data_IF_292011687547
#
_entry.id   IF_292011687547
#
_cell.length_a   1.000
_cell.length_b   1.000
_cell.length_c   1.000
_cell.angle_alpha   90.00
_cell.angle_beta   90.00
_cell.angle_gamma   90.00
#
_symmetry.space_group_name_H-M   'P 1'
#
loop_
_entity.id
_entity.type
_entity.pdbx_description
1 polymer ?
#
# COMPACT_ATOMS: atom_id res chain seq x y z
N UNK A 1 -46.54 16.10 12.29
CA UNK A 1 -45.76 16.61 12.62
C UNK A 1 -44.45 15.44 12.32
N UNK A 2 -43.69 16.11 11.03
CA UNK A 2 -43.18 14.86 10.17
C UNK A 2 -41.69 16.21 9.86
N UNK A 3 -40.74 15.86 10.34
CA UNK A 3 -39.41 16.86 9.97
C UNK A 3 -38.48 16.52 8.74
N UNK A 4 -38.52 16.94 7.38
CA UNK A 4 -38.10 16.61 6.21
C UNK A 4 -36.42 17.31 6.60
N UNK A 5 -35.71 15.90 6.30
CA UNK A 5 -34.27 16.36 6.12
C UNK A 5 -33.83 16.86 4.48
N UNK A 6 -33.37 18.34 4.86
CA UNK A 6 -32.86 18.63 3.28
C UNK A 6 -31.54 17.85 2.89
N UNK A 7 -31.96 17.41 1.64
CA UNK A 7 -30.01 17.03 1.10
C UNK A 7 -29.71 18.07 0.48
N UNK A 8 -28.52 18.77 0.80
CA UNK A 8 -27.60 19.86 0.27
C UNK A 8 -26.98 18.96 -0.95
N UNK A 9 -26.67 19.39 -2.18
CA UNK A 9 -25.93 18.39 -3.52
C UNK A 9 -25.21 19.71 -3.95
N UNK A 10 -23.97 19.55 -2.79
CA UNK A 10 -23.16 20.52 -3.18
C UNK A 10 -21.83 19.88 -4.60
N UNK A 11 -22.06 20.48 -5.56
CA UNK A 11 -21.26 20.25 -6.94
C UNK A 11 -20.22 20.53 -6.70
N UNK A 12 -19.01 19.45 -6.27
CA UNK A 12 -17.69 20.21 -6.15
C UNK A 12 -16.49 19.69 -7.25
N UNK A 13 -16.47 21.08 -8.07
CA UNK A 13 -15.14 20.95 -9.02
C UNK A 13 -14.19 20.26 -8.74
N UNK A 14 -14.08 18.99 -9.56
CA UNK A 14 -12.70 18.12 -9.05
C UNK A 14 -11.82 18.90 -10.25
N UNK A 15 -10.77 19.16 -9.46
CA UNK A 15 -9.68 19.50 -10.04
C UNK A 15 -8.59 17.87 -9.33
N UNK A 16 -8.46 17.26 -10.33
CA UNK A 16 -7.75 15.78 -10.76
C UNK A 16 -6.06 16.57 -11.19
N UNK A 17 -5.38 16.51 -10.41
CA UNK A 17 -3.67 17.19 -10.74
C UNK A 17 -3.32 15.74 -10.18
N UNK A 18 -2.31 15.48 -11.17
CA UNK A 18 -1.20 13.81 -10.68
C UNK A 18 -1.79 12.87 -11.64
N UNK A 19 -1.71 12.82 -12.65
CA UNK A 19 -1.01 12.19 -13.81
C UNK A 19 0.05 12.64 -14.10
N UNK A 20 1.00 12.19 -13.25
CA UNK A 20 2.81 12.57 -14.01
C UNK A 20 3.40 11.14 -15.02
N UNK A 21 3.81 11.10 -15.87
CA UNK A 21 4.19 10.08 -16.46
C UNK A 21 5.56 9.56 -15.43
N UNK A 22 5.59 8.23 -15.55
CA UNK A 22 6.60 7.75 -14.69
C UNK A 22 6.97 6.78 -16.08
N UNK A 23 7.85 6.70 -16.99
CA UNK A 23 8.57 6.25 -17.90
C UNK A 23 9.91 5.76 -17.45
N UNK A 24 9.71 4.66 -16.82
CA UNK A 24 11.28 4.21 -16.03
C UNK A 24 11.39 2.80 -15.84
N UNK A 25 11.75 2.77 -16.65
CA UNK A 25 12.04 0.55 -16.28
C UNK A 25 13.42 0.69 -15.79
N UNK A 26 13.56 -0.29 -14.40
CA UNK A 26 14.72 -0.21 -13.70
C UNK A 26 14.87 -1.64 -13.96
N UNK A 27 16.51 -2.10 -14.30
CA UNK A 27 16.91 -4.03 -14.21
C UNK A 27 16.92 -4.31 -12.91
N UNK A 28 16.39 -5.86 -13.20
CA UNK A 28 16.68 -6.20 -11.82
C UNK A 28 18.18 -6.42 -11.09
N UNK A 29 18.15 -6.40 -9.93
CA UNK A 29 19.62 -6.72 -9.37
C UNK A 29 19.63 -8.41 -9.42
N UNK A 30 21.54 -8.67 -9.17
CA UNK A 30 21.40 -9.97 -9.24
C UNK A 30 20.35 -10.98 -7.82
N UNK A 31 19.93 -11.59 -7.54
CA UNK A 31 19.88 -12.36 -6.83
C UNK A 31 21.09 -13.19 -5.95
N UNK A 32 21.37 -12.70 -4.97
CA UNK A 32 22.28 -13.28 -4.38
C UNK A 32 22.01 -14.62 -3.85
N UNK A 33 22.00 -16.04 -3.69
CA UNK A 33 21.57 -17.57 -3.30
C UNK A 33 22.44 -17.43 -2.34
N UNK A 34 21.22 -17.62 -0.75
CA UNK A 34 21.97 -18.22 0.50
C UNK A 34 22.95 -19.55 0.43
N UNK A 35 24.00 -19.64 0.75
CA UNK A 35 24.06 -21.17 1.64
C UNK A 35 23.94 -20.83 2.89
N UNK A 36 23.24 -21.82 3.48
CA UNK A 36 23.15 -21.97 5.42
C UNK A 36 24.65 -22.40 5.91
N UNK A 37 25.16 -21.97 7.17
CA UNK A 37 26.00 -22.40 7.88
C UNK A 37 25.97 -21.63 8.66
N UNK A 38 25.91 -21.43 10.04
CA UNK A 38 25.87 -22.36 11.32
C UNK A 38 26.30 -21.75 12.83
N UNK A 39 25.79 -22.18 13.73
CA UNK A 39 26.31 -22.59 15.35
C UNK A 39 25.52 -20.84 15.76
N UNK A 40 25.42 -21.60 17.40
CA UNK A 40 25.12 -19.90 17.85
C UNK A 40 26.14 -19.78 18.90
N UNK A 41 26.17 -18.53 18.99
CA UNK A 41 26.98 -17.76 20.36
C UNK A 41 25.93 -16.51 21.21
N UNK A 42 25.75 -17.32 22.34
CA UNK A 42 25.23 -16.49 22.94
C UNK A 42 25.67 -15.13 23.44
N UNK A 43 25.25 -14.20 23.02
CA UNK A 43 26.20 -12.75 23.64
C UNK A 43 25.48 -12.22 24.86
N UNK A 44 26.18 -11.93 25.92
CA UNK A 44 26.20 -11.64 26.91
C UNK A 44 26.23 -10.23 27.07
N UNK A 45 25.03 -9.42 26.87
CA UNK A 45 24.99 -7.81 26.65
C UNK A 45 25.18 -6.90 28.21
N UNK A 46 26.85 -6.62 28.42
CA UNK A 46 27.16 -6.29 28.58
C UNK A 46 26.51 -4.43 29.25
N UNK A 47 25.93 -3.90 30.10
CA UNK A 47 25.16 -2.63 29.83
C UNK A 47 26.20 -2.03 29.97
N UNK A 48 26.64 -0.81 28.91
CA UNK A 48 27.48 0.38 29.18
C UNK A 48 26.64 1.60 30.00
N UNK A 49 27.12 2.63 30.19
CA UNK A 49 26.75 3.58 31.40
C UNK A 49 25.60 4.31 30.43
N UNK A 50 24.21 4.29 31.25
CA UNK A 50 23.60 5.33 29.97
C UNK A 50 23.36 6.59 30.75
N UNK A 51 23.98 7.44 29.64
CA UNK A 51 24.09 8.68 29.72
C UNK A 51 22.63 9.49 29.61
N UNK A 52 22.62 9.78 30.62
CA UNK A 52 21.12 10.50 30.72
C UNK A 52 21.16 11.84 30.24
N UNK A 53 20.72 11.72 28.75
CA UNK A 53 20.87 13.05 28.06
C UNK A 53 19.22 13.63 27.83
N UNK A 54 19.00 14.45 28.39
CA UNK A 54 17.90 15.07 28.62
C UNK A 54 17.14 15.08 27.41
N UNK A 55 16.12 14.39 27.38
CA UNK A 55 15.29 14.42 25.24
C UNK A 55 14.91 15.75 25.65
N UNK A 56 14.95 16.52 24.31
CA UNK A 56 14.14 17.82 24.35
C UNK A 56 12.97 17.42 23.47
N UNK A 57 11.86 17.59 23.34
CA UNK A 57 10.77 17.18 22.52
C UNK A 57 10.78 18.42 21.26
N UNK A 58 10.84 17.73 19.96
CA UNK A 58 10.83 18.49 19.08
C UNK A 58 9.78 19.38 18.39
N UNK A 59 9.74 20.92 18.19
CA UNK A 59 8.95 21.81 18.53
C UNK A 59 7.93 21.72 17.28
N UNK A 60 6.64 22.44 17.63
CA UNK A 60 5.54 22.91 16.25
C UNK A 60 6.26 23.11 15.12
N UNK A 61 5.65 22.97 14.23
CA UNK A 61 6.11 22.84 12.53
C UNK A 61 7.35 22.35 12.16
N UNK A 62 8.07 21.41 13.03
CA UNK A 62 8.75 20.56 12.84
C UNK A 62 8.66 19.23 12.21
N UNK A 63 9.93 18.39 11.92
CA UNK A 63 9.78 16.90 11.52
C UNK A 63 10.90 16.32 12.38
N UNK A 64 10.30 15.12 12.58
CA UNK A 64 11.63 14.20 13.13
C UNK A 64 11.21 12.97 12.58
N UNK A 65 12.72 11.98 12.79
CA UNK A 65 12.77 10.69 12.41
C UNK A 65 13.24 10.00 13.56
N UNK A 66 12.11 8.85 13.93
CA UNK A 66 12.85 7.75 15.09
C UNK A 66 12.33 6.12 14.75
N UNK A 67 12.54 5.35 15.39
CA UNK A 67 12.61 3.30 15.00
C UNK A 67 12.21 3.23 16.42
N UNK A 68 11.25 2.57 15.45
CA UNK A 68 10.10 1.37 16.15
C UNK A 68 10.78 0.02 16.32
N UNK A 69 10.50 -0.65 16.84
CA UNK A 69 10.78 -2.58 16.95
C UNK A 69 9.82 -3.05 16.60
N UNK A 70 9.65 -3.60 15.43
CA UNK A 70 8.49 -4.54 14.96
C UNK A 70 9.04 -6.09 15.42
N UNK A 71 8.56 -6.97 15.94
CA UNK A 71 9.02 -8.30 16.30
C UNK A 71 8.48 -9.16 14.73
N UNK A 72 9.74 -9.96 14.74
CA UNK A 72 10.12 -10.35 13.71
C UNK A 72 10.38 -10.24 12.23
N UNK A 73 10.62 -8.40 12.09
CA UNK A 73 10.15 -8.19 11.26
C UNK A 73 11.59 -7.05 11.14
N UNK A 74 11.72 -6.56 12.54
CA UNK A 74 13.06 -5.65 12.73
C UNK A 74 12.50 -4.30 13.23
N UNK A 75 13.84 -3.48 13.04
CA UNK A 75 13.42 -1.81 13.26
C UNK A 75 13.18 -1.07 12.07
N UNK A 76 12.45 -0.66 12.13
CA UNK A 76 11.26 0.28 11.25
C UNK A 76 11.44 2.04 11.32
N UNK A 77 11.60 2.20 10.39
CA UNK A 77 11.91 4.24 10.22
C UNK A 77 10.85 5.05 10.13
N UNK A 78 10.24 5.14 11.15
CA UNK A 78 9.17 6.31 11.35
C UNK A 78 9.58 8.25 11.22
N UNK A 79 8.82 8.50 10.22
CA UNK A 79 8.39 10.29 10.47
C UNK A 79 7.33 10.49 10.69
N UNK A 80 7.66 11.91 11.57
CA UNK A 80 6.66 12.32 12.51
C UNK A 80 6.47 13.79 12.05
N UNK A 81 5.90 14.64 11.30
CA UNK A 81 5.45 15.84 10.81
C UNK A 81 4.39 16.43 11.94
N UNK A 82 5.03 17.54 12.29
CA UNK A 82 4.50 18.54 13.46
C UNK A 82 3.51 19.80 12.72
N UNK A 83 2.04 19.56 13.08
CA UNK A 83 1.21 21.03 12.94
C UNK A 83 1.78 22.11 13.54
N UNK A 84 2.09 23.54 12.73
CA UNK A 84 2.74 24.49 13.67
C UNK A 84 1.35 25.40 14.56
N UNK A 85 -0.24 24.81 14.50
CA UNK A 85 -1.30 25.14 15.38
C UNK A 85 -1.72 24.02 15.49
N UNK A 86 -1.77 23.12 16.70
CA UNK A 86 -2.55 22.40 16.45
C UNK A 86 -4.57 22.08 16.09
N UNK A 87 -4.94 21.39 15.94
CA UNK A 87 -6.58 21.26 15.06
C UNK A 87 -6.91 21.71 16.19
N UNK A 88 -7.13 21.17 17.56
CA UNK A 88 -7.90 21.73 18.78
C UNK A 88 -7.41 22.31 19.84
N UNK A 89 -7.95 22.63 20.61
CA UNK A 89 -7.44 23.20 22.16
C UNK A 89 -6.41 22.27 22.71
N UNK A 90 -7.07 21.29 22.97
CA UNK A 90 -6.46 19.92 23.84
C UNK A 90 -5.14 19.60 23.24
N UNK A 91 -5.19 19.83 21.66
CA UNK A 91 -3.93 18.69 20.81
C UNK A 91 -4.38 18.39 19.74
N UNK A 92 -3.61 18.30 18.94
CA UNK A 92 -3.72 17.59 17.40
C UNK A 92 -4.29 15.81 17.25
N UNK A 93 -5.18 15.98 16.32
CA UNK A 93 -5.31 14.21 16.26
C UNK A 93 -4.28 13.71 15.19
N UNK A 94 -4.11 12.17 15.66
CA UNK A 94 -2.86 11.98 14.56
C UNK A 94 -3.24 11.20 13.02
N UNK A 95 -2.56 11.20 12.08
CA UNK A 95 -3.04 10.34 11.18
C UNK A 95 -1.89 10.03 10.24
N UNK A 96 -2.11 8.35 10.24
CA UNK A 96 -0.81 7.71 9.44
C UNK A 96 -1.31 7.46 8.66
N UNK A 97 -0.24 7.75 7.86
CA UNK A 97 0.03 7.46 6.25
C UNK A 97 0.36 6.20 5.71
N UNK A 98 -0.88 5.93 4.81
CA UNK A 98 -0.20 4.37 5.13
C UNK A 98 -0.28 4.30 3.75
N UNK A 99 1.43 3.62 3.61
CA UNK A 99 2.42 3.48 2.07
C UNK A 99 1.83 2.48 1.32
N UNK A 100 2.16 3.17 -0.08
CA UNK A 100 2.01 2.67 -1.13
C UNK A 100 2.59 1.17 -1.02
N UNK A 101 2.12 0.18 -1.90
CA UNK A 101 3.37 -1.40 -1.68
C UNK A 101 3.37 -2.19 -2.63
N UNK A 102 2.99 -1.58 -4.09
CA UNK A 102 3.56 -2.82 -5.21
C UNK A 102 3.89 -1.65 -6.33
N UNK A 103 4.03 -0.30 -5.67
CA UNK A 103 5.17 0.56 -6.99
C UNK A 103 5.75 0.91 -6.41
N UNK A 104 6.77 0.92 -7.01
CA UNK A 104 8.43 1.25 -6.95
C UNK A 104 8.65 3.08 -5.68
N UNK A 105 8.54 2.93 -4.76
CA UNK A 105 8.86 3.72 -3.68
C UNK A 105 10.05 3.77 -2.51
N UNK A 106 11.15 4.35 -2.64
CA UNK A 106 11.98 4.28 -1.64
C UNK A 106 11.79 4.93 -0.36
N UNK A 107 11.26 6.23 -0.28
CA UNK A 107 11.10 6.73 1.29
C UNK A 107 9.86 7.37 2.08
N UNK A 108 10.13 8.58 2.43
CA UNK A 108 8.38 7.96 3.26
C UNK A 108 7.25 8.22 2.34
N UNK A 109 5.92 7.97 2.26
CA UNK A 109 5.17 8.40 2.46
C UNK A 109 4.20 9.66 2.57
N UNK A 110 4.39 10.42 1.78
CA UNK A 110 4.03 12.02 2.50
C UNK A 110 3.60 12.32 1.21
N UNK A 111 1.93 12.25 0.55
CA UNK A 111 1.11 12.85 -0.49
C UNK A 111 0.20 13.70 0.16
N UNK A 112 -0.17 13.68 1.47
CA UNK A 112 -1.56 14.61 1.98
C UNK A 112 -0.37 14.94 3.14
N UNK A 113 -0.15 16.53 2.88
CA UNK A 113 0.11 17.28 4.03
C UNK A 113 -1.11 17.87 4.96
N UNK A 114 -1.39 16.68 5.95
CA UNK A 114 -2.27 16.66 7.03
C UNK A 114 -1.99 17.89 8.27
N UNK A 115 -0.33 18.43 8.33
CA UNK A 115 0.22 19.43 9.05
C UNK A 115 -0.78 20.72 8.60
N UNK A 116 -1.04 20.94 7.23
CA UNK A 116 -2.14 22.21 7.12
C UNK A 116 -3.60 21.89 7.89
N UNK A 117 -3.91 21.22 8.00
CA UNK A 117 -5.07 20.92 8.97
C UNK A 117 -5.14 20.95 10.46
N UNK A 118 -3.77 21.41 10.82
CA UNK A 118 -3.72 21.05 12.22
C UNK A 118 -3.47 19.43 12.85
N UNK A 119 -3.24 18.56 12.15
CA UNK A 119 -3.08 17.34 12.02
C UNK A 119 -1.59 16.73 12.68
N UNK A 120 -1.09 15.99 12.97
CA UNK A 120 0.41 15.36 13.13
C UNK A 120 0.71 14.16 12.12
N UNK A 121 1.17 14.22 11.02
CA UNK A 121 0.93 13.22 10.30
C UNK A 121 2.67 12.17 10.47
N UNK A 122 2.34 11.05 10.24
CA UNK A 122 2.91 9.78 11.14
C UNK A 122 3.07 9.00 9.56
N UNK A 123 4.55 8.55 9.31
CA UNK A 123 4.72 7.96 7.76
C UNK A 123 6.09 7.26 8.45
N UNK A 124 6.13 5.78 7.31
CA UNK A 124 6.82 5.22 7.48
C UNK A 124 7.60 4.17 6.46
N UNK A 125 8.67 3.64 6.83
CA UNK A 125 9.32 2.93 5.59
C UNK A 125 8.83 1.54 6.00
N UNK A 126 9.25 0.95 4.50
CA UNK A 126 8.46 -0.62 4.35
C UNK A 126 10.16 -1.18 4.76
N UNK A 127 9.96 -2.21 5.02
CA UNK A 127 11.01 -3.10 5.22
C UNK A 127 12.03 -3.15 4.07
N UNK A 128 13.83 -3.12 4.25
CA UNK A 128 14.58 -2.56 3.41
C UNK A 128 14.59 -1.56 2.96
N UNK A 129 13.48 -0.59 2.67
CA UNK A 129 13.42 0.73 2.17
C UNK A 129 14.60 1.26 3.00
N UNK A 130 15.11 2.47 2.42
CA UNK A 130 15.73 3.53 2.64
C UNK A 130 15.34 5.02 2.05
N UNK A 131 14.89 5.78 2.83
CA UNK A 131 14.73 7.39 2.85
C UNK A 131 15.74 8.24 1.90
N UNK A 132 16.19 8.41 0.70
CA UNK A 132 17.31 8.97 -0.15
C UNK A 132 17.28 10.38 0.43
N UNK A 133 16.52 10.94 1.31
CA UNK A 133 16.76 12.40 1.68
C UNK A 133 17.90 12.55 3.10
N UNK A 134 17.05 11.58 4.00
CA UNK A 134 17.12 11.53 5.46
C UNK A 134 18.29 10.49 5.69
N UNK A 135 18.73 9.34 4.87
CA UNK A 135 19.56 8.53 4.88
C UNK A 135 18.47 7.43 5.91
N UNK A 136 17.30 7.77 6.34
CA UNK A 136 17.19 6.43 6.97
C UNK A 136 16.24 5.00 6.67
N UNK A 137 17.04 4.35 7.54
CA UNK A 137 16.26 2.87 6.72
C UNK A 137 15.19 1.74 7.92
N UNK A 138 14.61 1.36 7.03
CA UNK A 138 13.96 0.28 7.86
C UNK A 138 14.73 -0.98 7.35
N UNK A 139 14.94 -2.40 8.92
CA UNK A 139 15.53 -3.64 8.25
C UNK A 139 14.64 -4.30 8.41
N UNK A 140 14.87 -5.33 8.01
CA UNK A 140 13.76 -6.63 7.52
C UNK A 140 13.95 -6.97 6.49
N UNK A 141 12.06 -8.16 5.53
CA UNK A 141 12.47 -8.63 4.28
C UNK A 141 10.93 -8.07 4.01
N UNK A 142 11.32 -7.21 2.48
CA UNK A 142 9.75 -7.01 2.15
C UNK A 142 9.03 -7.82 1.57
N UNK A 143 7.80 -7.99 1.77
CA UNK A 143 6.22 -8.79 1.67
C UNK A 143 5.46 -8.14 0.92
N UNK A 144 5.72 -7.22 0.61
CA UNK A 144 5.10 -6.29 -0.78
C UNK A 144 3.56 -6.61 0.23
N UNK A 145 3.50 -5.86 0.99
CA UNK A 145 1.76 -5.86 2.00
C UNK A 145 1.31 -7.29 2.83
N UNK A 146 2.43 -8.31 2.51
CA UNK A 146 2.27 -10.19 3.21
C UNK A 146 1.36 -9.65 5.05
N UNK A 147 1.82 -10.31 5.78
CA UNK A 147 1.54 -10.79 6.77
C UNK A 147 2.60 -10.02 7.46
N UNK A 148 3.51 -9.61 7.04
CA UNK A 148 4.75 -8.80 7.93
C UNK A 148 4.84 -7.66 7.67
N UNK A 149 3.95 -7.16 6.91
CA UNK A 149 3.68 -5.60 6.25
C UNK A 149 2.59 -5.05 7.40
N UNK A 150 1.85 -5.87 7.40
CA UNK A 150 0.47 -5.83 8.37
C UNK A 150 0.89 -5.90 9.94
N UNK A 151 2.04 -6.60 10.41
CA UNK A 151 2.54 -6.84 11.74
C UNK A 151 3.50 -4.95 11.68
N UNK A 152 4.03 -4.63 10.94
CA UNK A 152 4.82 -3.83 10.66
C UNK A 152 3.70 -2.25 10.81
N UNK A 153 2.76 -2.34 10.16
CA UNK A 153 1.77 -1.46 9.92
C UNK A 153 1.34 -1.16 11.70
N UNK A 154 0.79 -2.02 11.81
CA UNK A 154 -0.04 -2.30 13.35
C UNK A 154 0.59 -1.90 13.82
N UNK A 155 2.43 -1.71 14.32
CA UNK A 155 3.00 -1.82 15.45
C UNK A 155 3.27 0.02 15.15
N UNK A 156 3.44 0.64 13.88
CA UNK A 156 3.27 1.74 13.24
C UNK A 156 2.61 2.64 14.27
N UNK A 157 1.18 2.07 13.56
CA UNK A 157 -0.29 2.42 14.34
C UNK A 157 -0.17 2.41 16.11
N UNK A 158 0.42 1.54 16.60
CA UNK A 158 0.22 1.60 18.24
C UNK A 158 1.38 2.45 18.86
N UNK A 159 2.59 2.91 18.04
CA UNK A 159 3.54 3.83 18.19
C UNK A 159 2.58 4.97 18.19
N UNK A 160 2.31 5.70 16.55
CA UNK A 160 1.32 6.90 16.53
C UNK A 160 0.42 7.00 17.93
N UNK A 161 0.00 5.81 18.15
CA UNK A 161 -1.26 5.48 19.34
C UNK A 161 -0.89 5.70 20.76
N UNK A 162 0.25 6.27 20.80
CA UNK A 162 1.15 6.32 22.41
C UNK A 162 0.87 4.71 22.72
N UNK A 163 0.80 3.27 22.23
CA UNK A 163 0.71 1.87 23.12
C UNK A 163 1.89 1.43 22.71
N UNK A 164 2.46 1.90 22.01
CA UNK A 164 4.26 1.38 21.80
C UNK A 164 5.07 2.41 22.51
N UNK A 165 6.64 2.22 23.13
CA UNK A 165 7.47 3.10 22.91
C UNK A 165 8.47 3.33 21.37
N UNK A 166 8.95 4.10 20.89
CA UNK A 166 10.45 3.43 19.65
C UNK A 166 10.94 2.96 20.83
N UNK A 167 12.64 2.82 19.89
CA UNK A 167 13.62 1.71 20.50
C UNK A 167 14.20 1.83 21.47
N UNK A 168 14.07 3.67 21.99
CA UNK A 168 15.10 3.94 23.00
C UNK A 168 14.09 4.23 23.84
N UNK A 169 13.06 3.41 23.80
CA UNK A 169 11.66 3.27 25.54
C UNK A 169 10.51 4.85 25.11
N UNK A 170 11.03 5.62 24.50
CA UNK A 170 9.94 6.94 24.34
C UNK A 170 8.64 6.47 23.43
N UNK A 171 7.68 7.23 24.04
CA UNK A 171 6.67 7.04 23.32
C UNK A 171 6.56 8.85 22.54
N UNK A 172 5.30 8.32 21.57
CA UNK A 172 5.13 9.79 20.34
C UNK A 172 5.31 10.83 21.59
N UNK A 173 4.48 11.13 22.33
CA UNK A 173 4.21 11.90 23.50
C UNK A 173 5.35 12.59 23.96
N UNK A 174 6.33 11.94 24.37
CA UNK A 174 8.04 12.49 24.83
C UNK A 174 8.56 12.85 24.05
N UNK A 175 8.44 12.51 22.33
CA UNK A 175 9.28 12.90 21.55
C UNK A 175 9.11 14.56 20.81
N UNK A 176 7.93 14.77 21.22
CA UNK A 176 7.30 15.89 20.39
C UNK A 176 6.53 17.05 21.32
N UNK A 177 6.85 18.41 21.02
CA UNK A 177 6.13 19.59 21.89
C UNK A 177 4.81 19.88 22.18
N UNK A 178 3.98 19.28 20.87
CA UNK A 178 2.34 19.45 20.48
C UNK A 178 2.01 17.97 21.13
N UNK A 179 0.64 18.12 21.86
CA UNK A 179 -0.12 17.47 22.33
C UNK A 179 -0.59 16.21 21.40
N UNK A 180 -0.34 14.91 21.03
CA UNK A 180 -1.00 14.26 20.30
C UNK A 180 -2.09 14.04 20.89
N UNK A 181 -3.36 13.90 20.37
CA UNK A 181 -4.42 13.16 20.84
C UNK A 181 -4.68 11.84 20.34
N UNK A 182 -3.81 11.08 21.24
CA UNK A 182 -3.42 9.31 20.87
C UNK A 182 -4.80 8.86 21.03
N UNK A 183 -5.88 8.91 21.43
CA UNK A 183 -7.52 8.06 21.20
C UNK A 183 -7.75 8.52 20.10
N UNK A 184 -7.66 9.52 19.38
CA UNK A 184 -8.01 9.65 18.36
C UNK A 184 -6.79 10.03 16.65
N UNK A 185 -6.97 8.31 16.53
CA UNK A 185 -6.10 8.08 15.23
C UNK A 185 -6.91 7.84 14.19
N UNK A 186 -6.20 8.51 13.15
CA UNK A 186 -6.76 8.43 11.90
C UNK A 186 -5.93 7.14 10.55
N UNK A 187 -6.38 6.50 10.09
CA UNK A 187 -6.19 5.91 8.77
C UNK A 187 -6.19 6.82 7.35
N UNK A 188 -4.80 7.36 6.85
CA UNK A 188 -5.07 7.96 5.07
C UNK A 188 -4.66 6.79 4.37
N UNK A 189 -5.49 6.78 3.36
CA UNK A 189 -4.83 5.84 2.06
C UNK A 189 -5.56 5.95 0.95
N UNK A 190 -4.59 6.14 0.15
CA UNK A 190 -5.02 6.13 -1.32
C UNK A 190 -4.98 5.02 -2.09
N UNK A 191 -5.27 4.73 -2.77
CA UNK A 191 -5.44 3.89 -3.86
C UNK A 191 -5.27 2.12 -3.51
N UNK A 192 -4.00 1.80 -3.88
CA UNK A 192 -4.22 0.42 -3.55
C UNK A 192 -2.83 0.33 -2.12
N UNK A 193 -2.95 1.42 -1.54
CA UNK A 193 -2.39 1.60 0.09
C UNK A 193 -4.03 0.99 1.31
N UNK A 194 -4.97 1.61 0.28
CA UNK A 194 -6.41 1.05 1.01
C UNK A 194 -6.64 -0.18 1.26
N UNK A 195 -5.83 -0.97 0.40
CA UNK A 195 -5.72 -2.57 0.84
C UNK A 195 -4.88 -2.82 2.01
N UNK A 196 -3.94 -2.38 2.56
CA UNK A 196 -3.42 -2.46 3.80
C UNK A 196 -3.73 -1.87 5.07
N UNK A 197 -4.46 -0.61 4.57
CA UNK A 197 -4.98 -0.18 5.79
C UNK A 197 -6.53 -1.25 6.23
N UNK A 198 -7.57 -1.58 4.94
CA UNK A 198 -8.05 -2.46 5.64
C UNK A 198 -7.63 -3.92 5.70
N UNK A 199 -6.69 -4.90 5.53
CA UNK A 199 -6.33 -5.83 5.90
C UNK A 199 -5.72 -5.79 7.25
N UNK A 200 -4.95 -4.11 7.67
CA UNK A 200 -4.60 -4.39 9.31
C UNK A 200 -5.85 -4.14 9.72
N UNK A 201 -6.58 -3.43 9.84
CA UNK A 201 -8.05 -3.64 10.85
C UNK A 201 -8.48 -4.81 10.58
N UNK A 202 -8.90 -5.25 9.72
CA UNK A 202 -9.49 -6.31 9.90
C UNK A 202 -8.80 -8.15 10.27
N UNK A 203 -7.53 -7.43 10.22
CA UNK A 203 -6.26 -9.06 11.17
C UNK A 203 -6.14 -8.61 12.32
N UNK A 204 -5.76 -7.06 13.01
CA UNK A 204 -5.53 -6.88 14.22
C UNK A 204 -6.36 -5.73 14.52
N UNK A 205 -7.37 -5.06 14.73
CA UNK A 205 -8.02 -4.20 14.76
C UNK A 205 -8.33 -4.50 16.37
N UNK A 206 -8.25 -5.39 16.93
CA UNK A 206 -8.44 -5.63 18.47
C UNK A 206 -7.27 -5.66 18.70
N UNK A 207 -5.70 -4.81 18.00
CA UNK A 207 -4.87 -4.70 19.04
C UNK A 207 -4.38 -3.03 18.49
N UNK A 208 -5.43 -2.21 17.87
CA UNK A 208 -5.41 -1.22 17.77
C UNK A 208 -6.94 -0.48 18.11
N UNK A 209 -7.16 -0.10 19.35
CA UNK A 209 -8.12 0.45 20.01
C UNK A 209 -8.19 1.74 19.58
N UNK A 210 -7.12 2.58 19.93
CA UNK A 210 -7.55 4.10 19.45
C UNK A 210 -7.26 4.61 18.01
N UNK A 211 -7.43 3.52 17.05
CA UNK A 211 -7.99 4.03 15.49
C UNK A 211 -9.60 4.08 15.24
N UNK A 212 -9.97 5.31 15.36
CA UNK A 212 -11.10 5.90 14.93
C UNK A 212 -12.06 6.15 13.60
N UNK A 213 -10.89 6.04 12.61
CA UNK A 213 -11.23 6.35 11.27
C UNK A 213 -10.20 5.73 10.05
N UNK A 214 -10.99 5.63 9.02
CA UNK A 214 -10.19 5.06 8.09
C UNK A 214 -10.90 6.02 6.86
N UNK A 215 -9.94 7.17 5.86
CA UNK A 215 -10.09 7.90 4.75
C UNK A 215 -9.62 7.16 3.89
N UNK A 216 -10.59 6.85 2.92
CA UNK A 216 -9.98 6.13 1.63
C UNK A 216 -10.51 7.47 0.37
N UNK A 217 -9.03 7.09 -0.45
CA UNK A 217 -9.14 8.16 -2.03
C UNK A 217 -9.09 6.83 -3.01
N UNK A 218 -10.29 6.12 -3.89
CA UNK A 218 -10.07 5.62 -5.22
C UNK A 218 -9.35 4.35 -4.84
N UNK A 219 -9.75 3.42 -3.61
CA UNK A 219 -9.07 1.61 -2.99
C UNK A 219 -9.63 0.97 -3.72
N UNK A 220 -8.88 0.31 -5.03
CA UNK A 220 -9.56 -0.67 -5.63
C UNK A 220 -9.88 -1.83 -4.57
N UNK A 221 -10.40 -2.80 -4.37
CA UNK A 221 -10.76 -3.71 -3.91
C UNK A 221 -10.54 -5.69 -4.06
N UNK A 222 -10.19 -5.23 -5.68
CA UNK A 222 -10.38 -6.65 -6.21
C UNK A 222 -8.75 -7.10 -7.40
N UNK A 223 -8.66 -7.70 -7.62
CA UNK A 223 -7.16 -8.13 -8.42
C UNK A 223 -6.97 -7.48 -9.49
N UNK A 224 -8.15 -7.28 -10.48
CA UNK A 224 -8.05 -6.97 -12.09
C UNK A 224 -8.04 -5.58 -11.87
N UNK A 225 -8.52 -5.04 -10.91
CA UNK A 225 -8.60 -3.81 -10.64
C UNK A 225 -7.23 -2.72 -11.02
N UNK A 226 -5.98 -3.67 -10.24
CA UNK A 226 -4.40 -3.11 -10.23
C UNK A 226 -3.85 -3.11 -11.50
N UNK A 227 -4.16 -4.26 -12.50
CA UNK A 227 -3.47 -4.54 -14.03
C UNK A 227 -4.17 -3.74 -15.05
N UNK A 228 -5.26 -2.80 -14.79
CA UNK A 228 -6.57 -2.54 -15.60
C UNK A 228 -7.21 -3.05 -16.50
N UNK A 229 -7.78 -4.43 -16.24
CA UNK A 229 -8.12 -5.02 -16.54
C UNK A 229 -9.44 -5.22 -17.00
N UNK A 230 -10.14 -3.87 -16.27
CA UNK A 230 -11.71 -3.12 -16.52
C UNK A 230 -11.89 -2.42 -17.59
N UNK A 231 -10.01 -1.58 -18.24
CA UNK A 231 -9.67 -0.86 -18.87
C UNK A 231 -9.56 0.37 -18.25
N UNK A 232 -9.03 1.34 -18.91
CA UNK A 232 -8.02 2.42 -18.51
C UNK A 232 -8.70 3.58 -19.47
N UNK A 233 -7.81 5.09 -18.90
CA UNK A 233 -7.43 5.94 -19.49
C UNK A 233 -6.57 6.11 -20.47
N UNK A 234 -6.39 6.77 -20.98
CA UNK A 234 -5.38 6.90 -22.49
C UNK A 234 -4.72 8.41 -21.74
N UNK A 235 -3.07 8.30 -22.75
CA UNK A 235 -2.78 9.66 -22.36
C UNK A 235 -3.61 11.16 -22.75
N UNK A 236 -4.52 10.90 -23.23
CA UNK A 236 -5.58 12.36 -24.02
C UNK A 236 -6.84 11.94 -22.84
N UNK A 237 -6.56 11.28 -21.83
CA UNK A 237 -7.78 11.17 -21.45
C UNK A 237 -8.99 10.81 -22.00
N UNK A 238 -9.33 10.17 -22.98
CA UNK A 238 -9.85 9.25 -23.44
C UNK A 238 -10.38 7.88 -22.61
N UNK A 239 -11.26 7.64 -22.41
CA UNK A 239 -11.83 5.65 -21.71
C UNK A 239 -11.30 4.63 -23.34
N UNK A 240 -10.68 3.99 -22.38
CA UNK A 240 -10.43 2.73 -23.39
C UNK A 240 -11.36 1.20 -22.33
N UNK A 241 -12.23 0.97 -23.02
CA UNK A 241 -13.04 -0.01 -21.92
C UNK A 241 -12.50 -1.10 -22.70
N UNK A 242 -12.27 -2.42 -21.67
CA UNK A 242 -12.18 -3.48 -21.99
C UNK A 242 -13.38 -4.35 -22.52
N UNK A 243 -13.54 -4.67 -23.48
CA UNK A 243 -15.19 -4.78 -23.99
C UNK A 243 -15.55 -6.78 -23.84
N UNK A 244 -14.98 -7.18 -23.19
CA UNK A 244 -14.75 -8.31 -22.08
C UNK A 244 -14.81 -8.53 -20.54
N UNK A 245 -15.09 -7.23 -20.14
CA UNK A 245 -15.50 -6.51 -18.72
C UNK A 245 -17.30 -6.53 -18.65
N UNK A 246 -17.59 -7.09 -17.83
CA UNK A 246 -19.23 -6.68 -17.53
C UNK A 246 -19.95 -6.02 -16.67
N UNK A 247 -20.01 -4.47 -17.00
CA UNK A 247 -20.30 -3.68 -16.06
C UNK A 247 -21.47 -3.62 -15.33
N UNK A 248 -22.25 -4.60 -16.13
CA UNK A 248 -24.10 -4.60 -15.47
C UNK A 248 -24.19 -5.31 -14.46
N UNK A 249 -23.14 -6.29 -14.77
CA UNK A 249 -22.78 -7.45 -13.39
C UNK A 249 -21.96 -7.04 -12.45
N UNK A 250 -21.41 -5.75 -12.38
CA UNK A 250 -20.57 -5.50 -11.32
C UNK A 250 -21.20 -5.08 -9.89
N UNK A 251 -20.53 -5.71 -8.73
CA UNK A 251 -21.30 -5.57 -7.35
C UNK A 251 -20.28 -4.97 -6.75
N UNK A 252 -20.31 -4.57 -5.72
CA UNK A 252 -18.87 -3.53 -4.44
C UNK A 252 -17.97 -4.67 -4.17
N UNK A 253 -18.18 -6.12 -4.35
CA UNK A 253 -17.85 -7.43 -4.15
C UNK A 253 -17.31 -8.39 -5.47
N UNK A 254 -17.58 -7.52 -6.51
CA UNK A 254 -16.98 -8.98 -7.63
C UNK A 254 -16.92 -8.14 -8.95
N UNK A 255 -16.77 -8.44 -9.69
CA UNK A 255 -16.32 -7.79 -10.86
C UNK A 255 -15.93 -9.57 -11.93
N UNK A 256 -16.55 -8.84 -13.32
CA UNK A 256 -16.84 -10.51 -14.06
C UNK A 256 -16.05 -9.56 -15.40
N UNK A 257 -15.01 -10.46 -15.54
CA UNK A 257 -14.15 -10.45 -17.32
C UNK A 257 -14.47 -11.80 -17.47
N UNK A 258 -14.85 -11.95 -18.93
CA UNK A 258 -14.47 -13.10 -19.73
C UNK A 258 -13.16 -13.39 -20.28
N UNK A 259 -12.23 -14.60 -19.50
CA UNK A 259 -11.55 -14.28 -20.24
C UNK A 259 -10.73 -15.38 -21.38
N UNK A 260 -12.11 -16.15 -21.90
CA UNK A 260 -11.82 -17.27 -22.59
C UNK A 260 -10.98 -16.66 -24.04
N UNK A 261 -11.04 -15.57 -24.12
CA UNK A 261 -10.15 -15.06 -25.25
C UNK A 261 -9.05 -14.67 -25.26
N UNK A 262 -8.11 -15.05 -23.91
CA UNK A 262 -6.69 -14.27 -23.60
C UNK A 262 -5.83 -15.08 -24.36
N UNK A 263 -5.31 -14.22 -25.35
CA UNK A 263 -3.97 -14.45 -25.70
C UNK A 263 -2.67 -14.11 -25.34
N UNK A 264 -1.28 -14.02 -25.64
CA UNK A 264 -0.73 -13.10 -25.70
C UNK A 264 0.37 -12.69 -27.05
N UNK A 265 0.88 -11.85 -26.47
CA UNK A 265 0.85 -10.65 -28.07
C UNK A 265 2.47 -10.68 -28.17
N UNK A 266 2.88 -11.41 -29.24
CA UNK A 266 4.15 -11.09 -29.50
C UNK A 266 4.35 -10.53 -30.26
N UNK A 267 3.73 -9.92 -31.12
CA UNK A 267 4.04 -8.94 -32.25
C UNK A 267 4.37 -7.70 -32.39
N UNK A 268 4.57 -6.80 -32.76
CA UNK A 268 5.02 -5.26 -32.91
C UNK A 268 6.19 -5.20 -31.26
N UNK A 269 7.16 -3.91 -31.84
CA UNK A 269 8.22 -3.80 -30.72
C UNK A 269 7.57 -2.95 -29.34
N UNK A 270 6.34 -2.43 -29.58
CA UNK A 270 6.07 -1.67 -28.47
C UNK A 270 4.76 -2.25 -27.82
N UNK A 271 4.41 -3.32 -28.18
CA UNK A 271 3.90 -4.05 -27.83
C UNK A 271 3.60 -5.44 -27.42
N UNK A 272 5.16 -6.35 -27.21
CA UNK A 272 5.57 -7.39 -27.07
C UNK A 272 5.42 -7.63 -25.95
N UNK A 273 4.82 -8.72 -25.86
CA UNK A 273 5.03 -9.79 -24.07
C UNK A 273 4.02 -9.24 -23.09
N UNK A 274 2.78 -9.43 -23.79
CA UNK A 274 1.58 -8.80 -22.78
C UNK A 274 0.46 -9.33 -22.95
N UNK A 275 -0.28 -9.36 -21.86
CA UNK A 275 -2.09 -10.13 -22.50
C UNK A 275 -2.58 -9.57 -23.33
N UNK A 276 -3.49 -10.03 -24.38
CA UNK A 276 -4.37 -9.20 -24.83
C UNK A 276 -5.57 -10.25 -25.21
N UNK A 277 -6.77 -9.46 -25.11
CA UNK A 277 -8.08 -10.07 -25.67
C UNK A 277 -8.69 -10.24 -26.70
N UNK A 278 -9.03 -11.30 -27.75
CA UNK A 278 -8.98 -11.67 -29.10
C UNK A 278 -10.06 -11.02 -29.33
N UNK A 279 -10.40 -10.41 -30.91
CA UNK A 279 -11.42 -9.99 -31.40
C UNK A 279 -12.21 -11.26 -31.16
N UNK A 280 -13.39 -11.18 -31.50
CA UNK A 280 -14.44 -12.11 -31.92
C UNK A 280 -15.30 -11.19 -33.05
N UNK A 281 -15.91 -11.72 -33.91
CA UNK A 281 -16.61 -11.30 -34.98
C UNK A 281 -17.19 -10.04 -34.04
N UNK A 282 -17.50 -8.36 -34.49
CA UNK A 282 -18.00 -7.40 -33.66
C UNK A 282 -17.20 -6.83 -32.69
N UNK A 283 -16.13 -7.17 -32.43
CA UNK A 283 -15.45 -6.86 -30.88
C UNK A 283 -14.10 -6.35 -31.26
N UNK A 284 -13.19 -4.89 -30.94
CA UNK A 284 -12.09 -4.98 -31.62
C UNK A 284 -11.15 -5.78 -30.23
N UNK A 285 -10.27 -6.37 -30.44
CA UNK A 285 -9.14 -6.66 -30.01
C UNK A 285 -8.71 -5.63 -28.67
N UNK A 286 -8.23 -6.20 -27.88
CA UNK A 286 -7.98 -5.40 -26.56
C UNK A 286 -6.55 -5.65 -25.93
N UNK A 287 -5.43 -5.06 -26.19
CA UNK A 287 -4.48 -5.30 -25.38
C UNK A 287 -4.53 -4.27 -23.94
N UNK A 288 -3.63 -5.54 -23.14
CA UNK A 288 -3.47 -5.01 -21.77
C UNK A 288 -2.37 -3.60 -21.64
N UNK A 289 -2.55 -2.73 -20.81
CA UNK A 289 -1.31 -1.72 -20.90
C UNK A 289 -0.32 -2.27 -20.49
N UNK A 290 0.61 -1.49 -20.80
CA UNK A 290 2.48 -2.66 -20.68
C UNK A 290 3.05 -1.91 -19.53
N UNK A 291 2.52 -0.58 -19.29
CA UNK A 291 3.45 0.57 -18.00
C UNK A 291 2.62 0.48 -16.57
N UNK A 292 1.13 0.17 -16.47
CA UNK A 292 -0.14 0.16 -15.80
C UNK A 292 0.05 -1.92 -15.08
N UNK A 293 1.16 -2.57 -14.32
CA UNK A 293 1.51 -3.82 -13.73
C UNK A 293 1.76 -3.93 -12.56
N UNK A 294 1.14 -4.40 -11.70
CA UNK A 294 1.78 -4.60 -10.21
C UNK A 294 3.09 -5.19 -10.42
N UNK A 295 4.00 -4.47 -9.77
CA UNK A 295 5.46 -5.21 -9.92
C UNK A 295 5.65 -5.74 -8.40
N UNK A 296 5.62 -7.29 -7.72
CA UNK A 296 6.26 -7.72 -7.18
C UNK A 296 7.53 -8.86 -7.07
N UNK A 297 7.94 -9.17 -5.92
CA UNK A 297 9.26 -10.02 -6.41
C UNK A 297 9.98 -9.93 -7.81
N UNK A 298 10.08 -8.67 -8.03
CA UNK A 298 10.58 -8.64 -9.59
C UNK A 298 9.73 -8.78 -11.05
N UNK A 299 8.47 -9.52 -10.62
CA UNK A 299 7.57 -9.95 -11.90
C UNK A 299 6.51 -9.04 -11.54
N UNK A 300 5.56 -9.05 -13.19
CA UNK A 300 4.53 -8.70 -13.26
C UNK A 300 3.60 -9.57 -12.75
N UNK A 301 2.62 -8.83 -12.12
CA UNK A 301 1.29 -9.74 -11.51
C UNK A 301 -0.05 -8.90 -12.31
N UNK A 302 -0.94 -9.77 -12.84
CA UNK A 302 -2.04 -9.45 -13.32
C UNK A 302 -3.29 -10.80 -12.30
N UNK A 303 -4.11 -10.42 -12.08
CA UNK A 303 -5.19 -11.21 -11.60
C UNK A 303 -5.06 -12.81 -12.12
N UNK A 304 -4.96 -13.66 -10.95
CA UNK A 304 -5.18 -14.87 -11.36
C UNK A 304 -6.11 -15.65 -12.07
N UNK A 305 -7.22 -15.15 -12.18
CA UNK A 305 -8.17 -15.71 -13.37
C UNK A 305 -7.44 -15.36 -14.49
N UNK A 306 -6.73 -14.00 -15.00
CA UNK A 306 -6.05 -13.73 -16.20
C UNK A 306 -4.80 -14.67 -16.93
N UNK A 307 -4.05 -14.74 -15.63
CA UNK A 307 -3.01 -15.70 -15.41
C UNK A 307 -3.35 -16.59 -15.68
N UNK A 308 -4.20 -17.58 -14.99
CA UNK A 308 -4.72 -19.08 -15.31
C UNK A 308 -5.30 -18.80 -16.69
N UNK A 309 -6.10 -17.95 -17.09
CA UNK A 309 -6.64 -17.81 -18.74
C UNK A 309 -4.89 -18.18 -19.95
N UNK A 310 -4.31 -17.84 -19.47
CA UNK A 310 -3.20 -17.73 -20.22
C UNK A 310 -2.65 -19.00 -20.47
N UNK A 311 -2.45 -20.02 -19.97
CA UNK A 311 -2.15 -21.05 -19.48
C UNK A 311 -3.12 -21.98 -20.15
N UNK A 312 -4.36 -21.91 -19.67
CA UNK A 312 -5.65 -22.83 -20.04
C UNK A 312 -5.84 -22.66 -21.73
N UNK A 313 -6.16 -21.17 -22.03
CA UNK A 313 -6.42 -21.38 -22.87
C UNK A 313 -5.19 -21.23 -24.25
N UNK A 314 -3.81 -21.81 -23.73
CA UNK A 314 -2.52 -22.41 -24.56
C UNK A 314 -1.90 -21.11 -24.89
N UNK A 315 -2.17 -20.29 -24.44
CA UNK A 315 -1.78 -18.78 -24.73
C UNK A 315 -0.24 -18.58 -24.52
N UNK A 316 0.25 -19.16 -23.57
CA UNK A 316 1.96 -19.75 -22.78
C UNK A 316 1.76 -20.92 -22.75
N UNK A 317 2.50 -21.60 -22.16
CA UNK A 317 3.16 -22.76 -21.51
C UNK A 317 3.79 -22.63 -20.30
N UNK A 318 4.42 -23.78 -19.26
CA UNK A 318 5.18 -23.06 -18.26
C UNK A 318 7.00 -23.35 -18.77
N UNK A 319 6.74 -23.94 -19.95
CA UNK A 319 8.10 -23.93 -20.58
C UNK A 319 8.52 -22.72 -21.17
N UNK A 320 7.86 -21.40 -21.72
CA UNK A 320 7.95 -20.46 -22.61
C UNK A 320 7.37 -19.79 -21.50
N UNK A 321 7.16 -19.73 -20.41
CA UNK A 321 6.44 -18.76 -19.40
C UNK A 321 7.65 -17.84 -19.59
N UNK A 322 7.31 -16.25 -19.38
CA UNK A 322 8.16 -15.19 -19.56
C UNK A 322 9.24 -15.09 -17.79
N UNK A 323 9.92 -14.86 -17.77
CA UNK A 323 10.45 -15.10 -16.28
C UNK A 323 10.04 -13.53 -15.78
N UNK A 324 9.49 -12.33 -16.23
CA UNK A 324 9.03 -11.32 -15.86
C UNK A 324 7.54 -11.39 -15.48
N UNK A 325 7.36 -12.66 -15.71
CA UNK A 325 5.33 -12.72 -15.27
C UNK A 325 5.19 -13.44 -14.11
N UNK A 326 4.27 -13.85 -13.10
CA UNK A 326 4.15 -14.34 -12.48
C UNK A 326 3.50 -15.34 -12.82
N UNK A 327 3.37 -16.47 -12.53
CA UNK A 327 2.88 -17.81 -12.99
C UNK A 327 2.12 -17.87 -12.24
N UNK A 328 0.69 -18.58 -12.45
CA UNK A 328 -0.50 -19.27 -11.73
C UNK A 328 -0.55 -19.40 -10.01
N UNK A 329 0.43 -20.32 -10.01
CA UNK A 329 0.81 -20.13 -8.51
C UNK A 329 1.36 -19.30 -7.74
N UNK A 330 2.37 -18.47 -8.29
CA UNK A 330 2.65 -17.30 -7.32
C UNK A 330 1.54 -15.60 -7.55
N UNK A 331 0.58 -15.93 -8.71
CA UNK A 331 -0.54 -15.29 -8.28
C UNK A 331 -1.60 -15.09 -7.63
N UNK A 332 -1.62 -16.47 -6.84
CA UNK A 332 -2.25 -16.74 -5.65
C UNK A 332 -2.12 -15.99 -4.33
N UNK A 333 -0.86 -15.22 -4.13
CA UNK A 333 -0.15 -14.07 -3.50
C UNK A 333 -1.91 -12.81 -3.54
N UNK A 334 -2.64 -12.89 -4.54
CA UNK A 334 -3.27 -11.63 -4.24
C UNK A 334 -4.51 -11.97 -3.39
N UNK A 335 -4.81 -13.35 -3.02
CA UNK A 335 -5.55 -13.73 -2.18
C UNK A 335 -6.07 -13.15 -0.81
N UNK A 336 -4.75 -12.59 -0.35
CA UNK A 336 -4.23 -11.97 1.11
C UNK A 336 -4.57 -10.35 0.61
N UNK A 337 -4.36 -9.74 -0.35
CA UNK A 337 -4.51 -8.46 -1.18
C UNK A 337 -6.27 -8.54 -1.84
N UNK A 338 -6.96 -9.56 -1.64
CA UNK A 338 -8.51 -9.17 -1.94
C UNK A 338 -9.38 -8.69 -0.68
N UNK A 339 -9.48 -8.01 -0.73
CA UNK A 339 -10.26 -7.21 0.78
C UNK A 339 -11.75 -7.27 1.10
N UNK A 340 -12.40 -7.54 -0.31
CA UNK A 340 -14.03 -7.59 -0.34
C UNK A 340 -14.55 -8.32 1.38
N UNK A 341 -14.28 -9.51 1.42
CA UNK A 341 -13.82 -10.27 2.02
C UNK A 341 -13.65 -10.01 3.87
N UNK A 342 -12.87 -8.86 3.96
CA UNK A 342 -12.43 -8.81 4.79
C UNK A 342 -12.95 -7.27 5.61
N UNK A 343 -13.83 -7.06 4.86
CA UNK A 343 -15.13 -6.10 5.32
C UNK A 343 -15.99 -6.43 6.94
N UNK A 344 -16.54 -7.33 6.73
CA UNK A 344 -17.47 -8.05 7.44
C UNK A 344 -16.38 -8.37 9.18
N UNK A 345 -14.69 -8.94 9.13
CA UNK A 345 -14.37 -8.81 10.05
C UNK A 345 -14.02 -7.30 10.82
N UNK A 346 -13.96 -6.61 10.07
CA UNK A 346 -13.61 -4.80 10.86
C UNK A 346 -14.84 -4.57 11.67
N UNK A 347 -16.07 -4.89 10.98
CA UNK A 347 -17.54 -4.62 11.54
C UNK A 347 -17.61 -5.19 12.98
N UNK A 348 -16.90 -6.19 13.32
CA UNK A 348 -17.22 -6.89 14.92
C UNK A 348 -15.50 -6.51 15.78
N UNK A 349 -15.05 -5.95 15.10
CA UNK A 349 -13.66 -5.35 16.02
C UNK A 349 -14.22 -4.14 17.01
#
# INVERSE_FOLDING_TARGET
MVRKCLFFTLALTIIIGLSGCWTGALKPSPTEKRTSEGAGAERVLTSGPVTTEVLTPSPAGSELITYIYTSDVGKIAVKIKLPEVPRYPEGAPVVVEVSTWFVYFTGFHTVNDVTEIGAISVSYLWPERMDPESGAHSTGVYDYGGPDSLMLLRDVINFASGVKPNVDGYYISDLIAVTPLTDNVGLWASSHSGVLATNVIAYHGSEMPNVKYLVGRENPTLPEMYPLEIGYFDDQRNKILNPFYYSDDYTPTSIHVDYSSVGWYQEGEQDRGRPFFAASAGRPQHILHQEICPQLWGKRYYSHPLTEALLVNGALTLDDWPEDLATPDETKAWAFRTVVFNYPKIAVQ
#
